data_IF_072559275271
#
_entry.id   IF_072559275271
#
_cell.length_a   1.000
_cell.length_b   1.000
_cell.length_c   1.000
_cell.angle_alpha   90.00
_cell.angle_beta   90.00
_cell.angle_gamma   90.00
#
_symmetry.space_group_name_H-M   'P 1'
#
loop_
_entity.id
_entity.type
_entity.pdbx_description
1 polymer ?
#
# COMPACT_ATOMS: atom_id res chain seq x y z
N UNK A 1 2.15 20.65 6.89
CA UNK A 1 1.78 19.34 7.35
C UNK A 1 2.56 18.36 6.84
N UNK A 2 3.12 17.65 7.38
CA UNK A 2 4.50 16.98 7.24
C UNK A 2 3.96 15.64 7.29
N UNK A 3 4.22 14.51 6.38
CA UNK A 3 3.58 13.51 6.28
C UNK A 3 4.65 12.49 5.81
N UNK A 4 4.79 10.84 6.11
CA UNK A 4 6.01 10.05 5.64
C UNK A 4 5.31 8.94 5.33
N UNK A 5 5.91 8.67 3.99
CA UNK A 5 5.55 8.06 2.62
C UNK A 5 6.26 6.91 2.90
N UNK A 6 5.85 5.74 3.21
CA UNK A 6 6.83 4.33 2.61
C UNK A 6 6.01 3.79 1.40
N UNK A 7 6.81 2.99 0.47
CA UNK A 7 6.86 2.71 -0.82
C UNK A 7 7.00 1.45 -0.66
N UNK A 8 6.58 0.15 -0.97
CA UNK A 8 7.19 -1.01 -0.86
C UNK A 8 6.50 -1.90 -1.83
N UNK A 9 7.16 -2.84 -2.28
CA UNK A 9 6.73 -3.36 -3.71
C UNK A 9 6.37 -4.87 -3.00
N UNK A 10 5.44 -5.77 -3.87
CA UNK A 10 4.77 -6.54 -3.36
C UNK A 10 3.75 -7.19 -4.15
N UNK A 11 3.44 -8.61 -3.95
CA UNK A 11 2.77 -9.23 -5.15
C UNK A 11 1.03 -8.75 -4.44
N UNK A 12 0.32 -9.29 -5.57
CA UNK A 12 -1.30 -9.50 -5.16
C UNK A 12 -1.68 -9.85 -3.89
N UNK A 13 -1.25 -11.03 -3.69
CA UNK A 13 -1.90 -12.17 -3.13
C UNK A 13 -1.04 -11.36 -1.33
N UNK A 14 -0.41 -11.23 -1.56
CA UNK A 14 0.42 -10.43 0.04
C UNK A 14 0.01 -8.82 0.16
N UNK A 15 -0.69 -8.17 -0.92
CA UNK A 15 -1.00 -6.67 -0.88
C UNK A 15 -2.00 -6.62 0.33
N UNK A 16 -2.80 -7.19 -0.01
CA UNK A 16 -4.04 -7.17 0.95
C UNK A 16 -3.50 -7.19 2.74
N UNK A 17 -2.69 -8.15 3.02
CA UNK A 17 -2.29 -8.01 4.19
C UNK A 17 -0.74 -7.50 4.54
N UNK A 18 -0.14 -6.82 3.20
CA UNK A 18 0.79 -5.84 3.93
C UNK A 18 -0.35 -4.41 4.22
N UNK A 19 -1.24 -3.76 3.52
CA UNK A 19 -2.10 -3.27 3.61
C UNK A 19 -2.82 -3.32 5.21
N UNK A 20 -3.16 -4.31 5.67
CA UNK A 20 -3.61 -4.62 7.13
C UNK A 20 -2.81 -4.32 8.19
N UNK A 21 -1.32 -4.39 7.92
CA UNK A 21 -0.15 -4.35 8.92
C UNK A 21 0.16 -2.77 8.76
N UNK A 22 0.02 -2.37 7.92
CA UNK A 22 0.15 -0.47 7.28
C UNK A 22 -0.93 0.25 8.21
N UNK A 23 -2.39 0.01 7.73
CA UNK A 23 -3.15 0.71 8.57
C UNK A 23 -3.27 -0.21 9.95
N UNK A 24 -2.89 -0.76 10.67
CA UNK A 24 -2.59 -1.12 11.96
C UNK A 24 -1.48 -0.38 12.97
N UNK A 25 -0.53 0.32 11.89
CA UNK A 25 0.23 0.61 12.39
C UNK A 25 0.08 2.68 11.99
N UNK A 26 -0.97 3.30 12.11
CA UNK A 26 -1.79 4.28 12.18
C UNK A 26 -1.31 4.84 10.64
N UNK A 27 -1.34 3.85 9.50
CA UNK A 27 -1.10 4.88 8.22
C UNK A 27 -2.57 5.62 8.55
N UNK A 28 -2.60 6.67 7.45
CA UNK A 28 -3.49 7.32 7.29
C UNK A 28 -4.16 6.65 6.30
N UNK A 29 -3.38 6.28 5.48
CA UNK A 29 -3.76 5.92 4.17
C UNK A 29 -2.87 5.25 3.36
N UNK A 30 -3.48 4.06 2.91
CA UNK A 30 -2.83 2.53 2.09
C UNK A 30 -3.36 2.80 0.52
N UNK A 31 -2.46 3.07 -0.33
CA UNK A 31 -3.15 3.28 -2.03
C UNK A 31 -1.99 1.96 -2.81
N UNK A 32 -2.73 1.24 -3.88
CA UNK A 32 -2.18 0.26 -4.30
C UNK A 32 -2.14 0.83 -5.90
N UNK A 33 -0.91 0.60 -6.66
CA UNK A 33 -0.24 1.02 -7.79
C UNK A 33 0.50 -0.20 -7.97
N UNK A 34 -0.12 0.21 -9.98
CA UNK A 34 1.11 -1.19 -10.60
C UNK A 34 2.58 -0.56 -10.50
N UNK A 35 3.04 -1.75 -10.48
CA UNK A 35 5.03 -1.68 -10.32
C UNK A 35 5.50 -1.54 -11.57
N UNK A 36 4.77 -2.12 -12.68
CA UNK A 36 5.67 -2.37 -14.08
C UNK A 36 4.55 -1.80 -15.15
N UNK A 37 3.85 -0.61 -14.77
CA UNK A 37 3.16 -0.26 -15.63
C UNK A 37 2.15 -0.89 -16.64
N UNK A 38 1.75 -2.03 -15.61
CA UNK A 38 0.98 -3.14 -16.78
C UNK A 38 -0.28 -2.71 -16.79
N UNK A 39 -0.61 -2.74 -17.69
CA UNK A 39 -2.23 -2.13 -18.30
C UNK A 39 -3.12 -3.11 -17.43
N UNK A 40 -4.06 -3.03 -16.73
CA UNK A 40 -5.00 -3.84 -16.39
C UNK A 40 -5.87 -3.52 -17.06
N UNK A 41 -6.78 -4.54 -17.59
CA UNK A 41 -8.34 -4.47 -18.58
C UNK A 41 -9.62 -4.37 -17.54
N UNK A 42 -10.51 -4.08 -18.14
CA UNK A 42 -11.82 -3.87 -17.37
C UNK A 42 -12.12 -4.81 -16.90
N UNK A 43 -12.73 -5.20 -15.38
CA UNK A 43 -12.56 -6.72 -14.53
C UNK A 43 -14.19 -6.92 -14.49
N UNK A 44 -14.86 -8.23 -14.56
CA UNK A 44 -16.12 -7.94 -15.15
C UNK A 44 -16.70 -7.58 -13.92
N UNK A 45 -18.20 -6.62 -14.01
CA UNK A 45 -18.92 -6.05 -12.59
C UNK A 45 -18.95 -6.74 -11.62
N UNK A 46 -18.44 -5.75 -10.73
CA UNK A 46 -18.04 -6.54 -9.15
C UNK A 46 -16.80 -7.25 -9.23
N UNK A 47 -15.78 -7.20 -9.39
CA UNK A 47 -14.37 -7.41 -9.23
C UNK A 47 -13.33 -5.97 -8.95
N UNK A 48 -12.80 -6.29 -8.19
CA UNK A 48 -11.02 -5.44 -8.25
C UNK A 48 -10.23 -5.64 -8.35
N UNK A 49 -9.73 -6.29 -9.34
CA UNK A 49 -8.53 -6.91 -9.34
C UNK A 49 -7.68 -6.48 -9.41
N UNK A 50 -6.46 -6.55 -8.44
CA UNK A 50 -4.83 -6.17 -8.13
C UNK A 50 -3.84 -6.40 -9.18
N UNK A 51 -2.56 -5.55 -9.29
CA UNK A 51 -1.94 -6.24 -10.57
C UNK A 51 -0.89 -6.86 -9.75
N UNK A 52 -0.59 -7.96 -10.80
CA UNK A 52 0.18 -9.33 -10.21
C UNK A 52 1.44 -8.92 -9.12
N UNK A 53 2.32 -7.39 -9.77
CA UNK A 53 3.09 -7.06 -8.66
C UNK A 53 2.31 -4.85 -8.49
N UNK A 54 1.95 -5.10 -7.19
CA UNK A 54 2.00 -4.30 -6.74
C UNK A 54 2.36 -3.68 -5.82
N UNK A 55 2.81 -2.04 -6.06
CA UNK A 55 3.26 -0.98 -5.59
C UNK A 55 2.33 -0.64 -4.48
N UNK A 56 2.60 -0.88 -3.23
CA UNK A 56 1.64 -0.34 -1.96
C UNK A 56 2.81 1.37 -1.41
N UNK A 57 1.82 2.17 -1.69
CA UNK A 57 1.94 3.68 -0.86
C UNK A 57 1.46 4.03 0.42
N UNK A 58 2.17 3.85 1.31
CA UNK A 58 1.48 3.86 2.80
C UNK A 58 1.92 5.23 3.21
N UNK A 59 0.75 6.33 3.91
CA UNK A 59 1.38 7.49 4.07
C UNK A 59 0.62 7.61 5.35
N UNK A 60 1.96 7.86 6.23
CA UNK A 60 1.75 8.32 7.71
C UNK A 60 1.70 9.79 8.35
N UNK A 61 1.04 10.12 9.28
CA UNK A 61 1.47 11.58 10.15
C UNK A 61 2.53 11.45 10.58
N UNK A 62 3.28 12.46 10.61
CA UNK A 62 4.63 12.71 11.54
C UNK A 62 4.23 12.22 12.98
N UNK A 63 3.07 12.36 13.40
CA UNK A 63 2.57 11.94 14.88
C UNK A 63 2.53 10.73 15.05
N UNK A 64 2.60 10.00 13.90
CA UNK A 64 3.17 8.24 13.93
C UNK A 64 4.78 8.06 14.82
N UNK A 65 4.60 7.24 15.19
CA UNK A 65 5.89 6.61 15.96
C UNK A 65 7.06 6.00 14.99
N UNK A 66 7.64 7.29 14.61
CA UNK A 66 8.69 7.09 13.99
C UNK A 66 9.41 5.89 13.86
N UNK A 67 9.87 6.22 15.36
CA UNK A 67 11.03 4.58 15.90
C UNK A 67 10.41 3.06 15.44
N UNK A 68 9.06 2.83 15.78
CA UNK A 68 7.93 1.93 15.33
C UNK A 68 8.40 1.51 13.83
N UNK A 69 7.91 2.90 12.78
CA UNK A 69 7.88 2.59 11.20
C UNK A 69 9.56 2.31 10.37
N UNK A 70 10.34 2.86 11.18
CA UNK A 70 11.57 2.55 10.83
C UNK A 70 11.93 1.45 10.91
N UNK A 71 11.54 0.42 11.92
CA UNK A 71 12.29 -0.94 12.31
C UNK A 71 11.73 -1.80 11.90
N UNK A 72 10.74 -1.50 10.78
CA UNK A 72 10.63 -2.36 10.06
C UNK A 72 10.89 -3.00 8.68
#
# INVERSE_FOLDING_TARGET
MDWMQLTLKTSKEKADFVSEILMGLDSVSVTFSDTHDDAIFEPPVGETPLWPDTTIKALFALEADQVHVQAM
#
